data_IF_240618086111
#
_entry.id   IF_240618086111
#
_cell.length_a   1.000
_cell.length_b   1.000
_cell.length_c   1.000
_cell.angle_alpha   90.00
_cell.angle_beta   90.00
_cell.angle_gamma   90.00
#
_symmetry.space_group_name_H-M   'P 1'
#
loop_
_entity.id
_entity.type
_entity.pdbx_description
1 polymer ?
#
# COMPACT_ATOMS: atom_id res chain seq x y z
N UNK A 1 6.89 6.06 -11.43
CA UNK A 1 5.92 5.82 -12.16
C UNK A 1 6.13 5.24 -13.77
N UNK A 2 6.50 5.77 -14.59
CA UNK A 2 7.29 4.99 -15.63
C UNK A 2 7.90 3.74 -15.49
N UNK A 3 9.20 3.76 -14.83
CA UNK A 3 10.24 2.56 -14.87
C UNK A 3 9.72 1.07 -14.17
N UNK A 4 9.27 1.56 -13.00
CA UNK A 4 8.35 1.34 -12.31
C UNK A 4 7.07 0.30 -12.70
N UNK A 5 6.20 1.02 -13.39
CA UNK A 5 4.81 0.60 -14.25
C UNK A 5 5.74 -0.76 -15.19
N UNK A 6 6.67 -0.36 -16.04
CA UNK A 6 6.92 -1.26 -17.22
C UNK A 6 8.12 -2.46 -16.56
N UNK A 7 8.64 -2.40 -15.04
CA UNK A 7 9.01 -3.18 -14.65
C UNK A 7 8.13 -4.38 -13.89
N UNK A 8 7.11 -3.90 -13.31
CA UNK A 8 5.73 -4.72 -13.30
C UNK A 8 4.72 -5.39 -14.22
N UNK A 9 5.03 -4.51 -15.29
CA UNK A 9 4.17 -4.96 -16.89
C UNK A 9 4.98 -6.58 -17.45
N UNK A 10 6.34 -6.46 -17.23
CA UNK A 10 7.76 -7.20 -17.85
C UNK A 10 7.72 -8.33 -16.64
N UNK A 11 7.54 -8.07 -15.71
CA UNK A 11 7.55 -9.25 -14.85
C UNK A 11 6.49 -9.55 -14.50
N UNK A 12 5.18 -9.48 -14.09
CA UNK A 12 3.76 -10.09 -13.62
C UNK A 12 3.04 -10.19 -14.99
N UNK A 13 2.88 -8.86 -15.95
CA UNK A 13 1.78 -9.46 -17.12
C UNK A 13 2.31 -9.92 -18.55
N UNK A 14 3.89 -10.18 -18.16
CA UNK A 14 3.80 -11.21 -19.42
C UNK A 14 4.41 -10.28 -20.62
N UNK A 15 5.21 -8.96 -20.03
CA UNK A 15 5.80 -7.91 -21.17
C UNK A 15 4.64 -8.27 -22.78
N UNK A 16 5.00 -8.19 -23.41
CA UNK A 16 4.42 -8.33 -24.95
C UNK A 16 3.67 -9.43 -24.97
N UNK A 17 3.73 -10.19 -23.95
CA UNK A 17 2.89 -11.58 -24.46
C UNK A 17 1.56 -11.49 -24.04
N UNK A 18 0.52 -11.73 -24.87
CA UNK A 18 -0.77 -12.27 -24.75
C UNK A 18 -0.96 -13.17 -24.01
N UNK A 19 -2.15 -13.55 -22.68
CA UNK A 19 -2.69 -14.71 -22.78
C UNK A 19 -3.63 -14.99 -24.07
N UNK A 20 -3.43 -16.37 -24.43
CA UNK A 20 -4.30 -16.60 -25.85
C UNK A 20 -3.03 -16.64 -26.76
N UNK A 21 -1.74 -16.59 -27.08
CA UNK A 21 -0.65 -16.78 -28.22
C UNK A 21 -0.11 -17.86 -28.15
N UNK A 22 -0.24 -18.48 -26.91
CA UNK A 22 0.16 -20.04 -26.77
C UNK A 22 -1.36 -21.13 -27.53
N UNK A 23 -2.84 -20.64 -27.63
CA UNK A 23 -3.16 -21.26 -28.13
C UNK A 23 -3.43 -21.27 -29.45
N UNK A 24 -2.70 -20.71 -30.65
CA UNK A 24 -2.89 -20.33 -31.93
C UNK A 24 -3.91 -19.65 -32.08
N UNK A 25 -4.40 -18.06 -31.90
CA UNK A 25 -4.98 -17.85 -32.36
C UNK A 25 -4.77 -17.24 -33.51
N UNK A 26 -5.21 -16.71 -34.77
CA UNK A 26 -4.54 -16.98 -35.69
C UNK A 26 -4.57 -15.12 -36.00
N UNK A 27 -5.18 -14.17 -34.88
CA UNK A 27 -4.97 -13.07 -35.07
C UNK A 27 -3.67 -12.27 -34.29
N UNK A 28 -3.26 -13.41 -33.66
CA UNK A 28 -2.10 -13.40 -32.61
C UNK A 28 -0.82 -14.17 -33.25
N UNK A 29 -0.97 -14.13 -33.90
CA UNK A 29 0.24 -14.66 -34.83
C UNK A 29 1.42 -13.54 -34.75
N UNK A 30 1.19 -11.96 -35.03
CA UNK A 30 2.44 -11.46 -34.92
C UNK A 30 3.29 -10.80 -33.91
N UNK A 31 1.97 -11.39 -32.44
CA UNK A 31 2.77 -11.30 -31.32
C UNK A 31 3.87 -12.84 -31.00
N UNK A 32 3.65 -13.68 -31.36
CA UNK A 32 4.79 -14.99 -31.83
C UNK A 32 6.15 -14.36 -31.31
N UNK A 33 6.95 -15.37 -31.06
CA UNK A 33 8.12 -14.96 -30.44
C UNK A 33 8.88 -15.14 -31.57
N UNK A 34 8.53 -16.30 -32.78
CA UNK A 34 9.01 -16.21 -34.06
C UNK A 34 8.70 -14.96 -35.16
N UNK A 35 7.62 -14.64 -34.63
CA UNK A 35 7.85 -13.38 -35.69
C UNK A 35 7.88 -12.00 -35.74
N UNK A 36 9.31 -11.85 -36.81
CA UNK A 36 10.13 -10.69 -36.99
C UNK A 36 9.56 -9.85 -37.82
N UNK A 37 8.56 -10.14 -38.32
CA UNK A 37 8.51 -8.67 -39.69
C UNK A 37 8.39 -7.22 -38.86
N UNK A 38 8.53 -5.98 -39.47
CA UNK A 38 8.47 -5.05 -39.05
C UNK A 38 6.72 -4.41 -38.30
N UNK A 39 5.83 -5.12 -38.93
CA UNK A 39 4.55 -5.13 -38.08
C UNK A 39 4.48 -5.69 -36.74
N UNK A 40 5.31 -7.37 -36.59
CA UNK A 40 5.12 -8.08 -35.48
C UNK A 40 6.07 -7.26 -34.56
N UNK A 41 6.66 -6.61 -34.85
CA UNK A 41 7.63 -5.22 -33.57
C UNK A 41 6.58 -4.31 -33.02
N UNK A 42 5.79 -3.50 -34.02
CA UNK A 42 5.25 -2.86 -34.26
C UNK A 42 4.25 -2.92 -33.05
N UNK A 43 3.83 -4.08 -33.37
CA UNK A 43 2.40 -5.11 -31.82
C UNK A 43 2.85 -5.14 -31.23
N UNK A 44 4.17 -5.62 -30.74
CA UNK A 44 4.67 -6.05 -29.84
C UNK A 44 4.83 -4.60 -28.34
N UNK A 45 5.38 -3.60 -29.48
CA UNK A 45 5.69 -1.98 -28.94
C UNK A 45 4.74 -1.54 -28.39
N UNK A 46 3.26 -2.00 -29.13
CA UNK A 46 2.08 -1.21 -28.76
C UNK A 46 1.24 -2.12 -27.60
N UNK A 47 1.33 -2.92 -27.69
CA UNK A 47 0.82 -3.88 -26.45
C UNK A 47 1.44 -3.85 -25.60
N UNK A 48 3.34 -3.64 -25.34
CA UNK A 48 3.53 -3.25 -24.80
C UNK A 48 3.49 -2.14 -23.92
N UNK A 49 3.52 -1.37 -24.61
CA UNK A 49 3.44 0.06 -24.49
C UNK A 49 2.06 0.25 -23.63
N UNK A 50 1.03 -0.04 -24.01
CA UNK A 50 -0.39 0.11 -23.95
C UNK A 50 -0.28 -0.72 -22.53
N UNK A 51 -0.28 -1.96 -22.49
CA UNK A 51 -0.01 -2.30 -20.80
C UNK A 51 0.42 -1.34 -20.14
N UNK A 52 1.71 -1.03 -20.35
CA UNK A 52 2.51 0.43 -19.16
C UNK A 52 1.48 1.33 -19.64
N UNK A 53 1.07 2.01 -19.93
CA UNK A 53 -0.47 3.15 -20.20
C UNK A 53 -1.27 2.72 -19.39
N UNK A 54 -1.71 1.88 -19.66
CA UNK A 54 -3.13 1.31 -18.45
C UNK A 54 -2.14 0.97 -17.03
N UNK A 55 -1.20 0.70 -17.05
CA UNK A 55 -1.08 0.74 -15.04
C UNK A 55 -0.06 2.21 -14.80
N UNK A 56 -0.05 2.57 -15.39
CA UNK A 56 -0.36 4.10 -15.14
C UNK A 56 -0.73 4.77 -15.27
N UNK A 57 -1.74 4.62 -15.89
CA UNK A 57 -3.66 4.84 -15.22
C UNK A 57 -4.15 5.03 -14.37
N UNK A 58 -4.01 3.64 -13.78
CA UNK A 58 -4.27 2.95 -12.48
C UNK A 58 -3.53 3.79 -11.59
N UNK A 59 -1.88 3.39 -11.65
CA UNK A 59 -1.52 4.16 -10.44
C UNK A 59 -1.84 5.47 -10.15
N UNK A 60 -1.81 6.07 -10.85
CA UNK A 60 -2.75 7.68 -11.24
C UNK A 60 -4.02 7.70 -10.17
N UNK A 61 -4.77 6.71 -11.32
CA UNK A 61 -5.97 6.70 -10.09
C UNK A 61 -5.84 6.21 -8.54
N UNK A 62 -5.01 5.06 -7.85
CA UNK A 62 -4.75 5.04 -6.36
C UNK A 62 -4.07 6.59 -5.72
N UNK A 63 -3.24 7.30 -6.57
CA UNK A 63 -3.20 8.77 -5.89
C UNK A 63 -4.16 9.60 -5.85
N UNK A 64 -5.41 9.49 -6.70
CA UNK A 64 -6.50 10.43 -6.32
C UNK A 64 -7.50 9.52 -4.98
N UNK A 65 -7.26 8.03 -4.51
CA UNK A 65 -8.20 7.79 -4.20
C UNK A 65 -7.89 6.69 -2.77
N UNK A 66 -6.60 7.02 -2.94
CA UNK A 66 -6.10 7.01 -1.24
C UNK A 66 -5.98 8.31 -0.76
N UNK A 67 -7.02 8.50 0.77
CA UNK A 67 -6.43 9.59 1.71
C UNK A 67 -5.13 9.42 2.31
N UNK A 68 -4.57 10.44 2.74
CA UNK A 68 -2.58 10.15 3.23
C UNK A 68 -3.10 9.34 4.41
N UNK A 69 -1.96 8.33 4.35
CA UNK A 69 -2.23 7.70 5.76
C UNK A 69 -0.78 7.63 6.54
N UNK A 70 -0.81 7.90 7.23
CA UNK A 70 0.24 8.23 8.31
C UNK A 70 1.22 7.08 8.09
N UNK A 71 2.86 7.45 7.86
CA UNK A 71 3.86 6.78 7.79
C UNK A 71 3.84 5.81 8.64
N UNK A 72 3.58 5.61 9.84
CA UNK A 72 3.70 5.02 10.90
C UNK A 72 2.73 3.60 10.46
N UNK A 73 1.75 3.97 10.01
CA UNK A 73 0.75 2.83 9.44
C UNK A 73 1.30 2.06 8.47
N UNK A 74 1.98 2.87 7.49
CA UNK A 74 2.47 2.39 6.69
C UNK A 74 3.32 1.07 6.75
N UNK A 75 4.32 1.47 7.53
CA UNK A 75 5.28 0.83 8.52
C UNK A 75 5.09 -0.73 8.88
N UNK A 76 4.12 -0.19 9.87
CA UNK A 76 3.17 -1.50 10.36
C UNK A 76 2.62 -2.13 9.83
N UNK A 77 2.10 -1.90 8.28
CA UNK A 77 1.46 -3.08 7.68
C UNK A 77 2.62 -3.56 6.81
N UNK A 78 3.16 -2.74 6.09
CA UNK A 78 4.23 -3.49 5.78
C UNK A 78 5.21 -4.59 6.66
N UNK A 79 5.77 -4.61 7.70
CA UNK A 79 6.32 -5.36 8.57
C UNK A 79 5.47 -6.06 9.07
N UNK A 80 4.31 -5.82 9.30
CA UNK A 80 3.42 -7.28 9.86
C UNK A 80 3.02 -7.91 8.60
N UNK A 81 2.84 -7.76 7.74
CA UNK A 81 1.67 -8.22 6.56
C UNK A 81 2.59 -8.40 5.54
N UNK A 82 3.24 -7.74 4.82
CA UNK A 82 3.68 -7.91 3.73
C UNK A 82 5.15 -8.68 3.65
N UNK A 83 5.82 -8.78 4.70
CA UNK A 83 7.00 -9.02 4.65
C UNK A 83 6.59 -10.78 5.01
N UNK A 84 5.73 -11.10 5.98
CA UNK A 84 5.42 -12.45 6.01
C UNK A 84 5.05 -13.32 4.83
N UNK A 85 4.00 -12.40 4.41
CA UNK A 85 3.44 -13.49 3.36
C UNK A 85 4.07 -13.05 2.13
N UNK A 86 4.96 -12.57 1.60
CA UNK A 86 5.94 -12.80 0.68
C UNK A 86 6.88 -13.84 1.11
N UNK A 87 7.66 -14.05 2.49
CA UNK A 87 7.99 -15.19 2.62
C UNK A 87 7.42 -16.21 2.57
N UNK A 88 5.86 -17.08 3.21
CA UNK A 88 5.05 -17.69 2.76
C UNK A 88 4.73 -18.03 1.41
N UNK A 89 4.36 -16.95 0.94
CA UNK A 89 4.53 -17.24 -1.13
C UNK A 89 5.45 -17.80 -1.75
N UNK A 90 6.94 -17.57 -1.20
CA UNK A 90 8.10 -18.17 -1.94
C UNK A 90 8.16 -19.65 -1.53
N UNK A 91 7.98 -19.84 -0.13
CA UNK A 91 7.82 -21.13 0.27
C UNK A 91 6.85 -22.06 -0.53
N UNK A 92 5.70 -21.46 -0.89
CA UNK A 92 4.45 -22.38 -1.22
C UNK A 92 4.89 -23.28 -2.95
N UNK A 93 5.65 -21.68 -3.31
CA UNK A 93 5.88 -21.82 -4.48
C UNK A 93 6.95 -22.69 -4.87
N UNK A 94 8.14 -22.79 -4.20
CA UNK A 94 9.13 -23.91 -3.94
C UNK A 94 8.96 -25.07 -3.39
N UNK A 95 8.24 -25.46 -2.90
CA UNK A 95 7.84 -26.65 -2.27
C UNK A 95 6.68 -27.52 -3.94
N UNK A 96 6.14 -26.53 -4.57
CA UNK A 96 5.29 -26.96 -5.63
C UNK A 96 6.24 -26.92 -7.00
N UNK A 97 7.41 -26.18 -7.11
CA UNK A 97 8.51 -26.78 -8.32
C UNK A 97 9.18 -28.15 -7.47
N UNK A 98 9.00 -28.20 -6.38
CA UNK A 98 9.42 -29.73 -5.73
C UNK A 98 8.90 -30.57 -6.59
N UNK A 99 7.71 -30.53 -6.08
CA UNK A 99 7.12 -31.72 -6.58
C UNK A 99 6.66 -31.61 -8.11
N UNK A 100 6.95 -31.16 -8.93
CA UNK A 100 7.10 -30.80 -10.75
C UNK A 100 5.50 -30.05 -10.44
N UNK A 101 4.55 -29.94 -9.76
CA UNK A 101 3.47 -29.81 -9.80
C UNK A 101 3.07 -27.78 -10.79
N UNK A 102 4.40 -27.54 -11.86
CA UNK A 102 4.27 -26.55 -12.45
C UNK A 102 3.19 -26.01 -13.71
N UNK A 103 1.49 -26.70 -13.59
CA UNK A 103 0.51 -26.87 -14.26
C UNK A 103 -0.01 -25.61 -13.92
N UNK A 104 -0.55 -24.84 -14.91
CA UNK A 104 -0.81 -23.80 -15.07
C UNK A 104 -2.69 -23.62 -14.26
N UNK A 105 -3.04 -24.91 -14.04
CA UNK A 105 -4.25 -25.00 -12.70
C UNK A 105 -3.96 -25.19 -11.51
N UNK A 106 -2.32 -25.97 -11.42
CA UNK A 106 -1.90 -25.93 -10.19
C UNK A 106 -1.31 -24.94 -9.52
N UNK A 107 -1.01 -23.67 -10.22
CA UNK A 107 -0.33 -22.55 -9.81
C UNK A 107 -1.77 -21.62 -9.66
N UNK A 108 -2.52 -21.60 -10.66
CA UNK A 108 -3.68 -21.06 -9.74
C UNK A 108 -4.37 -21.38 -8.83
N UNK A 109 -4.98 -22.71 -8.46
CA UNK A 109 -5.46 -23.31 -7.63
C UNK A 109 -4.16 -22.70 -6.10
N UNK A 110 -3.15 -23.47 -6.45
CA UNK A 110 -2.45 -22.77 -5.40
C UNK A 110 -2.83 -20.96 -4.54
N UNK A 111 -2.12 -20.20 -5.41
CA UNK A 111 -2.77 -18.89 -5.43
C UNK A 111 -3.76 -18.46 -4.82
N UNK A 112 -4.55 -19.10 -5.29
CA UNK A 112 -6.21 -18.92 -4.65
C UNK A 112 -6.66 -19.63 -2.95
N UNK A 113 -5.82 -20.53 -3.01
CA UNK A 113 -5.48 -21.15 -2.23
C UNK A 113 -4.80 -19.92 -0.88
N UNK A 114 -3.69 -19.36 -1.01
CA UNK A 114 -3.26 -18.80 -0.19
C UNK A 114 -4.07 -17.48 -0.03
N UNK A 115 -4.43 -16.88 -1.27
CA UNK A 115 -5.32 -15.54 -0.52
C UNK A 115 -6.70 -16.38 0.13
N UNK A 116 -6.96 -17.30 0.02
CA UNK A 116 -8.36 -17.81 0.99
C UNK A 116 -7.26 -18.02 2.11
N UNK A 117 -6.71 -17.95 2.79
CA UNK A 117 -5.61 -18.80 3.65
C UNK A 117 -5.64 -17.29 4.34
N UNK A 118 -5.00 -16.33 3.80
CA UNK A 118 -4.78 -15.39 3.84
C UNK A 118 -6.19 -13.99 4.68
N UNK A 119 -6.77 -14.48 3.55
CA UNK A 119 -8.18 -13.78 3.90
C UNK A 119 -9.32 -14.30 5.03
N UNK A 120 -8.89 -15.68 5.50
CA UNK A 120 -9.50 -16.71 6.88
C UNK A 120 -8.24 -16.26 7.86
N UNK A 121 -7.40 -15.97 7.72
CA UNK A 121 -6.33 -15.68 9.18
C UNK A 121 -6.53 -14.17 9.31
N UNK A 122 -6.73 -13.33 8.88
CA UNK A 122 -7.10 -11.76 8.57
C UNK A 122 -7.74 -11.45 10.11
N UNK A 123 -9.05 -11.69 10.22
CA UNK A 123 -9.53 -11.25 11.26
C UNK A 123 -8.83 -11.89 12.48
N UNK A 124 -7.98 -13.03 12.52
CA UNK A 124 -7.45 -13.23 13.46
C UNK A 124 -6.45 -12.16 14.41
N UNK A 125 -6.02 -11.53 13.61
CA UNK A 125 -4.72 -10.74 13.52
C UNK A 125 -5.40 -9.19 14.68
N UNK A 126 -4.80 -9.25 15.69
CA UNK A 126 -5.35 -8.04 16.45
C UNK A 126 -4.65 -6.59 16.12
N UNK A 127 -5.47 -5.68 15.75
CA UNK A 127 -5.19 -4.56 15.57
C UNK A 127 -4.51 -3.75 16.25
N UNK A 128 -3.19 -3.44 15.77
CA UNK A 128 -2.93 -2.25 16.59
C UNK A 128 -3.71 -0.96 16.74
N UNK A 129 -4.14 -0.69 18.25
CA UNK A 129 -4.70 0.50 18.42
C UNK A 129 -3.50 1.61 18.71
N UNK A 130 -3.32 1.73 17.14
CA UNK A 130 -2.17 3.58 17.65
C UNK A 130 -2.59 4.96 18.21
N UNK A 131 -4.15 4.97 18.59
CA UNK A 131 -4.56 6.39 19.25
C UNK A 131 -5.60 6.16 20.51
N UNK A 132 -5.50 4.65 20.93
CA UNK A 132 -5.62 4.89 22.45
C UNK A 132 -4.84 5.60 23.58
N UNK A 133 -5.81 6.53 23.52
CA UNK A 133 -5.17 7.72 25.21
C UNK A 133 -5.44 7.17 26.09
N UNK A 134 -3.77 6.49 26.72
CA UNK A 134 -3.56 5.94 28.06
C UNK A 134 -3.87 7.22 29.03
N UNK A 135 -4.78 6.67 29.88
CA UNK A 135 -4.85 7.57 30.77
C UNK A 135 -3.58 7.32 31.90
N UNK A 136 -3.15 8.76 32.10
CA UNK A 136 -2.23 9.25 32.70
C UNK A 136 -2.79 10.20 33.88
N UNK A 137 -1.75 10.04 35.08
CA UNK A 137 -2.40 10.65 36.56
C UNK A 137 -1.86 12.39 36.36
N UNK A 138 -2.87 13.47 36.50
CA UNK A 138 -2.32 14.93 36.33
C UNK A 138 -2.45 15.01 34.76
N UNK A 139 -2.81 13.86 34.31
CA UNK A 139 -2.76 14.66 32.63
C UNK A 139 -4.27 15.39 32.19
N UNK A 140 -3.75 16.31 31.80
CA UNK A 140 -5.01 17.20 31.51
C UNK A 140 -6.14 16.64 29.84
N UNK A 141 -5.17 15.70 29.54
CA UNK A 141 -5.86 15.45 28.15
C UNK A 141 -6.30 13.74 28.33
N UNK A 142 -5.75 13.01 29.20
CA UNK A 142 -6.24 11.68 29.56
C UNK A 142 -6.04 11.32 31.10
N UNK A 143 -7.06 11.98 31.85
CA UNK A 143 -6.85 11.46 32.84
C UNK A 143 -6.99 9.84 33.89
N UNK A 144 -6.89 9.88 34.90
CA UNK A 144 -7.21 8.41 35.51
C UNK A 144 -8.58 8.60 35.73
N UNK A 145 -9.57 7.58 35.50
CA UNK A 145 -11.02 7.40 35.50
C UNK A 145 -11.26 7.70 37.46
N UNK A 146 -12.19 9.09 37.22
CA UNK A 146 -12.16 9.15 38.90
C UNK A 146 -11.81 10.37 39.20
N UNK A 147 -10.06 11.43 38.31
CA UNK A 147 -9.63 12.21 38.65
C UNK A 147 -10.60 13.46 38.57
N UNK A 148 -10.78 14.66 38.89
CA UNK A 148 -11.28 15.72 38.61
C UNK A 148 -10.37 16.75 37.99
N UNK A 149 -10.83 16.60 36.39
CA UNK A 149 -10.00 17.65 35.86
C UNK A 149 -10.45 18.98 35.32
N UNK A 150 -9.78 20.05 35.13
CA UNK A 150 -10.48 21.14 35.09
C UNK A 150 -10.09 21.31 34.10
N UNK A 151 -10.42 21.73 32.45
CA UNK A 151 -10.18 21.72 31.74
C UNK A 151 -9.88 23.28 31.15
N UNK A 152 -10.71 24.15 31.97
CA UNK A 152 -10.21 25.52 32.09
C UNK A 152 -8.63 26.06 32.17
N UNK A 153 -8.03 27.13 31.29
CA UNK A 153 -6.54 27.04 31.75
C UNK A 153 -6.55 28.09 33.13
N UNK A 154 -6.16 27.45 33.90
CA UNK A 154 -5.55 27.84 35.11
C UNK A 154 -4.85 28.73 35.10
N UNK A 155 -3.98 29.40 34.50
CA UNK A 155 -3.12 30.37 34.57
C UNK A 155 -3.55 32.33 34.05
N UNK A 156 -3.28 32.92 35.04
CA UNK A 156 -3.89 34.04 35.02
C UNK A 156 -3.81 34.83 33.83
N UNK A 157 -2.10 34.24 32.86
CA UNK A 157 -1.74 34.83 31.92
C UNK A 157 -2.09 33.95 30.61
N UNK A 158 -3.07 32.62 30.64
CA UNK A 158 -3.57 32.23 29.48
C UNK A 158 -5.34 32.71 29.26
N UNK A 159 -5.32 32.85 30.77
CA UNK A 159 -7.33 33.50 30.49
C UNK A 159 -7.07 35.33 29.92
N UNK A 160 -5.75 35.93 30.00
CA UNK A 160 -5.43 37.09 29.58
C UNK A 160 -5.29 36.88 28.14
N UNK A 161 -6.10 37.03 27.36
CA UNK A 161 -6.01 37.17 25.85
C UNK A 161 -5.79 38.20 24.95
N UNK A 162 -4.94 39.11 25.75
CA UNK A 162 -4.05 40.49 25.62
C UNK A 162 -2.58 40.00 24.97
N UNK A 163 -2.73 40.78 24.13
CA UNK A 163 -0.76 40.66 23.73
C UNK A 163 0.01 41.17 24.49
N UNK A 164 0.95 40.41 25.28
CA UNK A 164 1.23 41.13 25.85
C UNK A 164 2.14 42.16 26.16
N UNK A 165 1.29 43.56 27.33
CA UNK A 165 2.32 44.27 27.98
C UNK A 165 1.89 45.70 27.81
N UNK A 166 0.69 46.14 27.74
CA UNK A 166 0.43 47.12 28.41
C UNK A 166 0.52 47.96 29.52
N UNK A 167 0.68 46.85 30.30
CA UNK A 167 0.81 47.27 32.05
C UNK A 167 2.59 47.37 32.30
N UNK A 168 3.27 47.46 31.33
CA UNK A 168 4.97 47.39 31.74
C UNK A 168 5.05 49.09 31.70
N UNK A 169 4.49 49.10 30.21
CA UNK A 169 5.01 50.74 29.85
C UNK A 169 4.33 52.13 31.00
N UNK A 170 3.49 51.84 31.41
CA UNK A 170 2.81 52.81 32.00
C UNK A 170 3.52 52.98 33.39
N UNK A 171 4.39 51.95 33.90
CA UNK A 171 5.20 52.28 35.44
C UNK A 171 5.99 53.08 35.57
N UNK A 172 6.74 53.58 34.39
CA UNK A 172 8.48 54.13 34.02
C UNK A 172 7.75 55.27 33.77
N UNK A 173 6.56 56.08 33.78
CA UNK A 173 6.33 57.34 33.82
C UNK A 173 5.21 57.69 34.79
N UNK A 174 6.01 57.93 36.04
CA UNK A 174 5.44 59.04 36.80
C UNK A 174 6.67 59.32 37.93
#
# INVERSE_FOLDING_TARGET
>A
LFTSSAFFTLLFLGGYHLPGTEWGLPFLNLLSPEATSLWAVLAKLLVFGGKIVLFIAFTMVIRWTIPRLRYDQIMMMAWQQVIPIAMVHVVVVSVMVYYNQMSIPAMLTANLIMMVLIVGIQPFIPKPESNRRVPLYGSRFSPMPGERVITRPTDAMALADHPMGEGAAMKIRS
#
